data_IF_170192230798
#
_entry.id   IF_170192230798
#
_cell.length_a   1.000
_cell.length_b   1.000
_cell.length_c   1.000
_cell.angle_alpha   90.00
_cell.angle_beta   90.00
_cell.angle_gamma   90.00
#
_symmetry.space_group_name_H-M   'P 1'
#
loop_
_entity.id
_entity.type
_entity.pdbx_description
1 polymer ?
#
# COMPACT_ATOMS: atom_id res chain seq x y z
N UNK A 1 -9.34 -7.51 -21.70
CA UNK A 1 -9.11 -5.79 -21.98
C UNK A 1 -8.26 -5.72 -21.25
N UNK A 2 -6.94 -5.06 -20.96
CA UNK A 2 -6.24 -4.74 -19.55
C UNK A 2 -6.61 -3.21 -19.46
N UNK A 3 -6.84 -3.34 -17.70
CA UNK A 3 -7.26 -1.59 -17.35
C UNK A 3 -5.85 -1.01 -17.63
N UNK A 4 -6.16 0.08 -18.51
CA UNK A 4 -5.10 1.72 -18.91
C UNK A 4 -4.76 1.61 -17.17
N UNK A 5 -3.36 1.88 -16.88
CA UNK A 5 -2.95 2.56 -15.23
C UNK A 5 -1.56 2.84 -15.66
N UNK A 6 -0.93 3.91 -14.53
CA UNK A 6 0.14 4.54 -14.48
C UNK A 6 0.61 4.07 -13.52
N UNK A 7 1.68 3.27 -13.74
CA UNK A 7 2.59 2.60 -12.30
C UNK A 7 3.91 3.51 -12.26
N UNK A 8 3.95 3.87 -10.64
CA UNK A 8 5.11 5.03 -10.53
C UNK A 8 6.07 4.08 -9.43
N UNK A 9 7.21 4.33 -9.48
CA UNK A 9 7.96 3.11 -8.05
C UNK A 9 9.00 3.97 -7.50
N UNK A 10 8.91 3.53 -6.58
CA UNK A 10 9.75 4.77 -5.57
C UNK A 10 10.45 3.41 -4.97
N UNK A 11 12.13 3.69 -4.80
CA UNK A 11 13.12 2.62 -4.63
C UNK A 11 13.26 3.28 -2.93
N UNK A 12 13.70 2.84 -2.07
CA UNK A 12 14.23 3.59 -0.24
C UNK A 12 15.06 2.68 0.14
N UNK A 13 16.42 2.81 0.88
CA UNK A 13 16.99 1.85 1.92
C UNK A 13 16.36 1.30 2.85
N UNK A 14 16.41 0.32 3.22
CA UNK A 14 15.60 -0.28 4.42
C UNK A 14 15.91 0.48 5.38
N UNK A 15 15.70 1.39 5.68
CA UNK A 15 15.93 2.03 6.80
C UNK A 15 14.12 2.91 7.17
N UNK A 16 14.02 2.86 8.75
CA UNK A 16 12.90 3.69 8.77
C UNK A 16 12.91 5.33 8.57
N UNK A 17 13.81 5.99 8.33
CA UNK A 17 13.93 7.13 8.34
C UNK A 17 13.68 7.68 6.84
N UNK A 18 13.53 6.64 6.04
CA UNK A 18 13.28 6.83 4.30
C UNK A 18 11.36 6.34 4.58
N UNK A 19 10.82 6.35 5.53
CA UNK A 19 9.45 6.54 5.90
C UNK A 19 8.44 7.72 5.21
N UNK A 20 9.50 8.74 5.54
CA UNK A 20 8.47 9.83 5.79
C UNK A 20 8.65 10.01 3.78
N UNK A 21 9.41 9.69 3.62
CA UNK A 21 9.47 10.08 1.64
C UNK A 21 8.54 9.28 0.84
N UNK A 22 8.20 7.87 1.62
CA UNK A 22 7.51 7.36 0.55
C UNK A 22 5.76 7.95 1.16
N UNK A 23 5.78 8.22 2.37
CA UNK A 23 4.71 8.93 3.33
C UNK A 23 3.92 9.92 2.01
N UNK A 24 5.06 11.00 1.69
CA UNK A 24 4.65 11.95 1.04
C UNK A 24 4.20 11.84 -0.71
N UNK A 25 5.29 10.82 -1.18
CA UNK A 25 4.79 10.08 -2.25
C UNK A 25 3.51 9.93 -2.84
N UNK A 26 3.03 8.94 -1.40
CA UNK A 26 1.92 8.52 -1.12
C UNK A 26 0.59 9.63 -1.00
N UNK A 27 0.58 10.95 -0.40
CA UNK A 27 -0.35 11.97 -0.38
C UNK A 27 0.13 12.39 -1.87
N UNK A 28 0.91 12.76 -2.37
CA UNK A 28 0.64 13.09 -3.73
C UNK A 28 -0.05 12.66 -4.60
N UNK A 29 0.39 11.01 -4.88
CA UNK A 29 -0.31 10.36 -5.66
C UNK A 29 -1.97 10.83 -5.09
N UNK A 30 -2.18 10.69 -4.26
CA UNK A 30 -3.51 10.01 -3.72
C UNK A 30 -4.18 11.85 -3.65
N UNK A 31 -3.91 12.37 -3.31
CA UNK A 31 -4.25 14.00 -3.81
C UNK A 31 -4.02 14.00 -5.31
N UNK A 32 -3.76 13.64 -6.05
CA UNK A 32 -3.81 14.11 -7.76
C UNK A 32 -4.64 13.23 -8.20
N UNK A 33 -5.44 12.30 -7.49
CA UNK A 33 -6.29 11.02 -7.65
C UNK A 33 -7.83 11.58 -7.47
N UNK A 34 -7.69 12.33 -5.94
CA UNK A 34 -8.98 12.82 -5.69
C UNK A 34 -9.56 12.31 -4.51
N UNK A 35 -8.84 11.94 -3.78
CA UNK A 35 -9.08 10.73 -2.65
C UNK A 35 -9.32 11.67 -1.47
N UNK A 36 -10.38 11.66 -0.41
CA UNK A 36 -10.86 12.46 0.69
C UNK A 36 -9.54 12.20 1.60
N UNK A 37 -9.19 13.72 2.43
CA UNK A 37 -8.36 13.51 3.29
C UNK A 37 -8.25 12.34 4.27
N UNK A 38 -9.33 12.19 4.76
CA UNK A 38 -9.37 10.98 5.85
C UNK A 38 -9.11 9.61 4.64
N UNK A 39 -9.20 9.05 3.65
CA UNK A 39 -8.47 8.23 3.04
C UNK A 39 -7.21 8.60 2.79
N UNK A 40 -6.56 9.53 2.37
CA UNK A 40 -5.29 10.01 2.36
C UNK A 40 -4.39 9.46 3.75
N UNK A 41 -5.05 9.51 5.00
CA UNK A 41 -4.41 9.57 6.34
C UNK A 41 -4.11 8.04 6.33
N UNK A 42 -5.56 7.74 5.98
CA UNK A 42 -5.47 6.35 6.21
C UNK A 42 -4.91 5.26 5.17
N UNK A 43 -4.46 5.32 3.86
CA UNK A 43 -3.41 4.93 3.27
C UNK A 43 -2.23 5.37 3.60
N UNK A 44 -1.76 6.53 3.97
CA UNK A 44 -0.21 6.76 4.67
C UNK A 44 -0.10 6.03 5.69
N UNK A 45 -0.86 5.65 6.89
CA UNK A 45 -1.01 4.82 8.00
C UNK A 45 -0.43 3.70 7.48
N UNK A 46 -1.08 2.94 6.44
CA UNK A 46 -1.51 1.32 6.11
C UNK A 46 0.10 1.20 5.46
N UNK A 47 0.68 1.87 4.59
CA UNK A 47 1.87 2.03 4.14
C UNK A 47 2.98 1.90 4.94
N UNK A 48 2.57 3.22 5.92
CA UNK A 48 4.05 3.31 6.82
C UNK A 48 4.52 1.97 7.41
N UNK A 49 2.96 1.09 8.14
CA UNK A 49 3.04 0.07 8.61
C UNK A 49 3.72 -1.15 7.88
N UNK A 50 3.27 -1.35 6.30
CA UNK A 50 3.92 -2.20 5.53
C UNK A 50 5.15 -2.09 5.37
N UNK A 51 5.64 -0.77 5.05
CA UNK A 51 7.06 -0.53 5.08
C UNK A 51 7.95 -1.12 6.51
N UNK A 52 7.45 -0.41 7.84
CA UNK A 52 7.98 -0.84 8.94
C UNK A 52 8.25 -1.91 8.60
N UNK A 53 7.25 -3.43 9.03
CA UNK A 53 7.25 -4.56 8.55
C UNK A 53 8.66 -5.21 7.72
N UNK A 54 8.72 -4.38 6.69
CA UNK A 54 9.84 -4.86 5.50
C UNK A 54 11.01 -4.32 6.18
N UNK A 55 11.64 -3.17 6.79
CA UNK A 55 12.33 -2.52 7.23
C UNK A 55 12.92 -3.80 8.60
N UNK A 56 11.90 -4.18 9.19
CA UNK A 56 12.17 -4.89 10.11
C UNK A 56 12.96 -6.45 9.94
N UNK A 57 12.17 -7.03 8.61
CA UNK A 57 12.37 -8.44 7.92
C UNK A 57 13.49 -7.99 7.04
N UNK A 58 13.89 -6.87 6.61
CA UNK A 58 15.04 -6.84 5.79
C UNK A 58 16.34 -6.62 7.20
N UNK A 59 16.53 -5.78 7.94
CA UNK A 59 17.07 -5.99 8.87
C UNK A 59 17.55 -7.38 9.80
N UNK A 60 16.29 -8.20 9.77
CA UNK A 60 16.78 -9.44 10.29
C UNK A 60 17.35 -10.22 9.60
N UNK A 61 17.36 -10.05 8.40
CA UNK A 61 18.09 -11.12 7.54
C UNK A 61 19.33 -10.69 7.14
N UNK A 62 19.63 -9.18 7.10
CA UNK A 62 20.81 -8.47 6.41
C UNK A 62 21.61 -7.44 7.23
N UNK A 63 20.39 -6.79 7.82
CA UNK A 63 20.61 -5.05 7.92
C UNK A 63 20.98 -4.23 6.83
N UNK A 64 21.10 -4.67 5.70
CA UNK A 64 21.43 -3.99 4.76
C UNK A 64 20.16 -4.23 3.91
N UNK A 65 19.86 -3.57 2.93
CA UNK A 65 18.96 -4.08 1.62
C UNK A 65 17.94 -2.92 1.07
N UNK A 66 17.00 -3.15 0.36
CA UNK A 66 16.18 -2.15 -0.39
C UNK A 66 15.02 -2.11 -0.23
N UNK A 67 14.18 -1.22 -0.28
CA UNK A 67 12.34 -1.49 0.01
C UNK A 67 12.19 -0.91 -1.71
N UNK A 68 11.27 -1.92 -1.91
CA UNK A 68 10.33 -1.51 -3.49
C UNK A 68 9.26 -0.90 -3.34
N UNK A 69 8.59 0.32 -3.67
CA UNK A 69 6.91 0.11 -3.31
C UNK A 69 6.62 0.77 -4.74
N UNK A 70 5.68 0.13 -5.20
CA UNK A 70 5.02 0.60 -6.49
C UNK A 70 3.91 1.10 -6.13
N UNK A 71 3.13 1.87 -6.61
CA UNK A 71 1.91 2.65 -6.77
C UNK A 71 0.65 2.23 -8.69
N UNK A 72 0.34 1.64 -8.40
CA UNK A 72 -0.67 1.48 -9.69
C UNK A 72 -1.97 2.37 -9.21
N UNK A 73 -1.94 3.24 -10.00
CA UNK A 73 -2.76 4.23 -10.33
C UNK A 73 -3.98 4.14 -11.54
N UNK A 74 -4.98 3.68 -11.18
CA UNK A 74 -5.77 3.25 -12.16
C UNK A 74 -7.16 4.36 -11.50
N UNK A 75 -7.85 4.17 -12.59
CA UNK A 75 -9.03 5.55 -12.69
C UNK A 75 -10.12 5.00 -11.43
N UNK A 76 -10.43 4.21 -10.94
CA UNK A 76 -11.32 3.95 -9.70
C UNK A 76 -10.58 3.39 -8.54
N UNK A 77 -9.24 3.29 -8.27
CA UNK A 77 -8.18 2.69 -7.51
C UNK A 77 -7.23 3.16 -7.69
N UNK A 78 -6.46 3.06 -5.85
CA UNK A 78 -4.95 3.31 -5.94
C UNK A 78 -4.45 1.74 -5.39
N UNK A 79 -3.50 0.95 -6.30
CA UNK A 79 -3.20 -0.34 -5.95
C UNK A 79 -1.47 0.05 -5.16
N UNK A 80 -1.19 -0.16 -3.89
CA UNK A 80 0.06 0.35 -3.55
C UNK A 80 0.97 -1.44 -2.85
N UNK A 81 1.75 -1.37 -3.76
CA UNK A 81 2.78 -2.95 -3.54
C UNK A 81 3.97 -2.76 -2.51
N UNK A 82 4.09 -3.41 -1.94
CA UNK A 82 5.62 -2.81 -1.19
C UNK A 82 6.48 -4.32 -0.65
N UNK A 83 7.68 -4.43 -1.19
CA UNK A 83 8.59 -5.52 -1.31
C UNK A 83 9.62 -5.02 -0.37
N UNK A 84 10.09 -6.45 0.74
CA UNK A 84 11.01 -6.22 1.07
C UNK A 84 12.45 -6.38 0.05
N UNK A 85 12.91 -6.75 -1.01
CA UNK A 85 13.68 -6.49 -1.88
C UNK A 85 14.15 -5.63 -2.99
N UNK A 86 15.06 -5.21 -3.13
CA UNK A 86 15.27 -4.33 -4.11
C UNK A 86 15.06 -4.52 -5.58
N UNK A 87 14.06 -5.36 -6.48
CA UNK A 87 13.88 -6.19 -7.40
C UNK A 87 13.02 -4.90 -7.70
N UNK A 88 12.89 -5.17 -9.00
CA UNK A 88 11.54 -4.16 -10.16
C UNK A 88 10.45 -4.89 -9.92
N UNK A 89 9.12 -4.40 -9.88
CA UNK A 89 8.09 -5.18 -9.95
C UNK A 89 7.71 -5.08 -11.51
N UNK A 90 6.44 -6.73 -11.68
CA UNK A 90 6.02 -7.00 -13.00
C UNK A 90 4.63 -6.83 -12.24
N UNK A 91 3.93 -5.52 -12.06
CA UNK A 91 2.56 -5.74 -11.50
C UNK A 91 1.55 -7.12 -12.05
N UNK A 92 1.44 -7.66 -13.32
CA UNK A 92 0.79 -8.52 -13.50
C UNK A 92 1.25 -9.56 -13.11
N UNK A 93 2.72 -10.25 -13.04
CA UNK A 93 3.01 -11.33 -12.66
C UNK A 93 2.99 -11.57 -11.19
N UNK A 94 2.72 -10.46 -10.13
CA UNK A 94 2.64 -10.35 -8.82
C UNK A 94 1.32 -10.82 -8.56
N UNK A 95 0.41 -10.20 -9.14
CA UNK A 95 -0.78 -10.22 -9.33
C UNK A 95 -1.35 -11.72 -9.15
N UNK A 96 -0.71 -12.33 -10.48
CA UNK A 96 -1.01 -13.74 -10.50
C UNK A 96 -0.82 -14.66 -9.42
N UNK A 97 0.42 -14.25 -8.77
CA UNK A 97 0.77 -15.28 -7.57
C UNK A 97 0.24 -14.96 -6.20
N UNK A 98 -0.28 -13.76 -6.04
CA UNK A 98 -0.62 -13.18 -4.92
C UNK A 98 -2.33 -13.89 -4.33
N UNK A 99 -2.11 -14.16 -3.33
CA UNK A 99 -3.94 -14.69 -2.62
C UNK A 99 -4.09 -13.75 -1.85
N UNK A 100 -5.29 -13.46 -1.25
CA UNK A 100 -5.84 -12.61 -0.17
C UNK A 100 -4.99 -12.87 1.19
N UNK A 101 -4.96 -12.21 1.74
CA UNK A 101 -4.61 -11.85 3.09
C UNK A 101 -6.02 -12.80 4.20
N UNK A 102 -5.25 -14.42 4.99
CA UNK A 102 -6.42 -14.49 5.87
C UNK A 102 -5.75 -14.45 6.81
N UNK A 103 -6.92 -14.58 8.14
CA UNK A 103 -6.16 -14.15 9.68
C UNK A 103 -5.48 -15.53 9.91
N UNK A 104 -5.81 -16.64 9.17
CA UNK A 104 -5.29 -17.93 10.01
C UNK A 104 -4.01 -17.71 9.03
N UNK A 105 -3.82 -17.42 7.79
CA UNK A 105 -2.40 -17.17 7.18
C UNK A 105 -1.01 -17.30 8.01
N UNK A 106 -0.21 -17.92 8.41
CA UNK A 106 0.65 -17.36 9.37
C UNK A 106 1.09 -16.37 10.28
N UNK A 107 -0.30 -16.38 11.10
CA UNK A 107 -0.11 -15.70 11.82
C UNK A 107 0.81 -15.22 12.95
N UNK A 108 1.70 -15.96 13.41
CA UNK A 108 2.28 -16.15 14.00
C UNK A 108 3.53 -15.48 13.53
N UNK A 109 3.88 -15.63 11.91
CA UNK A 109 5.07 -14.93 11.62
C UNK A 109 4.80 -13.71 11.07
N UNK A 110 3.47 -13.23 10.58
CA UNK A 110 2.79 -12.03 10.82
C UNK A 110 2.84 -11.01 11.73
N UNK A 111 2.57 -12.25 13.12
CA UNK A 111 2.55 -11.09 14.52
C UNK A 111 3.67 -10.61 14.81
N UNK A 112 4.64 -11.31 14.78
CA UNK A 112 6.12 -10.29 14.63
C UNK A 112 6.50 -9.60 14.27
N UNK A 113 5.95 -9.17 13.19
CA UNK A 113 5.18 -7.84 12.40
C UNK A 113 4.75 -6.65 13.82
N UNK A 114 4.05 -7.38 14.18
CA UNK A 114 3.06 -6.15 15.12
C UNK A 114 1.39 -6.24 14.65
N UNK A 115 0.75 -5.40 15.27
CA UNK A 115 -0.47 -4.90 15.01
C UNK A 115 -0.58 -4.34 13.45
N UNK A 116 0.26 -4.32 13.05
CA UNK A 116 0.71 -3.75 11.52
C UNK A 116 -0.14 -4.35 10.73
N UNK A 117 -0.13 -5.38 10.05
CA UNK A 117 -1.08 -6.44 9.25
C UNK A 117 -2.52 -6.55 9.28
N UNK A 118 -2.92 -6.25 10.65
CA UNK A 118 -4.48 -5.84 11.34
C UNK A 118 -4.99 -4.54 10.77
N UNK A 119 -4.14 -3.86 10.91
CA UNK A 119 -4.26 -2.59 10.43
C UNK A 119 -4.66 -2.03 9.21
N UNK A 120 -3.13 -2.45 9.00
CA UNK A 120 -3.47 -2.30 7.17
C UNK A 120 -5.09 -2.72 7.00
N UNK A 121 -5.14 -3.97 7.02
CA UNK A 121 -5.98 -4.59 7.07
C UNK A 121 -7.89 -4.07 7.14
N UNK A 122 -7.95 -2.95 8.29
CA UNK A 122 -8.60 -2.37 8.78
C UNK A 122 -8.84 -0.66 8.26
N UNK A 123 -7.70 -0.07 7.14
CA UNK A 123 -8.02 0.68 6.72
C UNK A 123 -7.93 0.78 5.50
N UNK A 124 -7.59 -0.53 4.77
CA UNK A 124 -7.67 -0.92 3.20
C UNK A 124 -8.99 -1.64 2.85
N UNK A 125 -9.35 -1.02 1.27
CA UNK A 125 -10.44 -1.65 0.83
C UNK A 125 -10.29 -3.51 0.85
N UNK A 126 -8.88 -3.98 0.67
CA UNK A 126 -8.19 -5.15 0.22
C UNK A 126 -6.81 -4.85 0.48
N UNK A 127 -6.65 -6.35 0.71
CA UNK A 127 -5.14 -6.80 1.43
C UNK A 127 -4.56 -8.08 0.66
N UNK A 128 -3.27 -7.92 -0.13
CA UNK A 128 -3.26 -9.20 -0.45
C UNK A 128 -1.96 -9.62 0.01
N UNK A 129 -0.63 -10.47 0.12
CA UNK A 129 -0.02 -11.12 0.31
C UNK A 129 0.60 -12.43 -0.25
N UNK A 130 2.01 -11.72 -0.85
CA UNK A 130 2.64 -13.04 -1.51
C UNK A 130 4.28 -13.25 -0.70
N UNK A 131 4.18 -14.33 -0.34
CA UNK A 131 5.84 -14.32 0.33
C UNK A 131 6.57 -15.65 -0.59
N UNK A 132 6.34 -15.59 -1.90
CA UNK A 132 6.74 -16.52 -2.32
C UNK A 132 8.49 -16.12 -3.24
N UNK A 133 8.61 -14.38 -3.55
CA UNK A 133 9.69 -13.41 -3.57
C UNK A 133 10.17 -12.72 -3.09
N UNK A 134 9.89 -13.05 -1.19
CA UNK A 134 10.05 -12.17 -0.14
C UNK A 134 8.25 -11.96 0.14
N UNK A 135 8.87 -11.04 0.77
CA UNK A 135 7.30 -10.66 1.46
C UNK A 135 6.68 -8.85 0.88
N UNK A 136 5.97 -9.56 0.01
CA UNK A 136 4.91 -8.91 -0.70
C UNK A 136 3.92 -7.92 0.00
N UNK A 137 3.68 -7.25 -0.09
CA UNK A 137 2.43 -6.81 0.56
C UNK A 137 1.32 -5.96 -0.55
N UNK A 138 0.05 -6.31 -1.02
CA UNK A 138 -0.55 -5.91 -1.77
C UNK A 138 -1.59 -4.73 -1.53
N UNK A 139 -1.74 -3.79 -1.10
CA UNK A 139 -2.79 -3.15 -1.23
C UNK A 139 -3.91 -2.45 -1.84
N UNK A 140 -5.27 -2.25 -1.33
CA UNK A 140 -6.10 -1.70 -2.81
C UNK A 140 -6.80 -0.59 -1.83
N UNK A 141 -6.73 0.67 -2.58
CA UNK A 141 -8.01 1.48 -1.85
C UNK A 141 -8.95 2.27 -2.70
N UNK A 142 -10.02 1.73 -2.94
CA UNK A 142 -11.09 2.29 -4.03
C UNK A 142 -11.25 3.42 -3.87
N UNK A 143 -11.59 4.28 -4.83
CA UNK A 143 -11.85 5.75 -5.10
C UNK A 143 -13.38 5.90 -4.85
N UNK A 144 -13.95 6.82 -3.90
CA UNK A 144 -15.36 6.42 -3.86
C UNK A 144 -16.14 8.20 -4.13
N UNK A 145 -15.80 8.38 -5.80
CA UNK A 145 -16.11 9.11 -6.46
C UNK A 145 -17.31 9.95 -6.70
N UNK A 146 -18.06 9.17 -6.75
CA UNK A 146 -19.66 9.55 -6.83
C UNK A 146 -19.97 9.59 -5.22
N UNK A 147 -19.73 9.33 -3.99
CA UNK A 147 -20.44 9.63 -2.05
C UNK A 147 -19.78 10.57 -2.60
N UNK A 148 -18.46 10.94 -2.18
CA UNK A 148 -17.57 12.76 -2.14
C UNK A 148 -18.12 13.54 -2.71
N UNK A 149 -18.17 13.18 -4.35
CA UNK A 149 -18.67 14.47 -5.21
C UNK A 149 -20.56 15.35 -4.24
N UNK A 150 -21.01 14.20 -4.51
CA UNK A 150 -22.77 14.04 -4.07
C UNK A 150 -22.61 14.89 -2.47
N UNK A 151 -21.85 14.30 -1.84
CA UNK A 151 -21.67 14.75 -0.34
C UNK A 151 -20.95 16.78 -0.25
N UNK A 152 -20.09 16.35 -1.00
CA UNK A 152 -19.76 17.95 -1.66
C UNK A 152 -20.64 19.05 -1.79
N UNK A 153 -21.15 18.39 -2.90
CA UNK A 153 -22.16 19.64 -3.58
C UNK A 153 -23.20 19.62 -2.45
N UNK A 154 -23.76 18.38 -1.45
CA UNK A 154 -24.67 18.94 -0.67
C UNK A 154 -24.45 19.65 0.76
N UNK A 155 -22.99 19.47 0.79
CA UNK A 155 -22.55 20.70 2.02
C UNK A 155 -22.73 22.19 1.05
N UNK A 156 -21.97 22.04 -0.03
CA UNK A 156 -22.24 23.42 -0.09
C UNK A 156 -23.22 24.03 -0.53
N UNK A 157 -24.40 23.35 -0.81
CA UNK A 157 -25.69 23.80 -0.88
C UNK A 157 -26.22 24.20 0.56
N UNK A 158 -26.16 23.43 1.35
CA UNK A 158 -26.78 23.92 2.64
C UNK A 158 -26.22 24.91 3.53
N UNK A 159 -25.27 25.49 3.14
CA UNK A 159 -24.14 26.53 3.75
C UNK A 159 -24.51 27.47 2.93
#
# INVERSE_FOLDING_TARGET
MMESFDFVEVKVPAKAEYIGVVRLSTSGIANRMGFSFEDIEDLKVAISEAITNAVKHAYEDSGEGEITIGFGVYEDRLEVMVADHGGSFNLGEVKEDIGPYQQDDNIEELREGGFGLFLIDALMDKVEINSKYGVIVLMTKYLHETEVGQNGDQISTTQ
#
